data_IF_890649969870
#
_entry.id   IF_890649969870
#
_cell.length_a   1.000
_cell.length_b   1.000
_cell.length_c   1.000
_cell.angle_alpha   90.00
_cell.angle_beta   90.00
_cell.angle_gamma   90.00
#
_symmetry.space_group_name_H-M   'P 1'
#
loop_
_entity.id
_entity.type
_entity.pdbx_description
1 polymer ?
#
# COMPACT_ATOMS: atom_id res chain seq x y z
N UNK A 1 -3.82 -1.29 -11.09
CA UNK A 1 -3.12 -2.03 -10.57
C UNK A 1 -4.07 -2.18 -9.02
N UNK A 2 -4.48 -3.68 -8.99
CA UNK A 2 -5.17 -3.81 -7.59
C UNK A 2 -4.58 -5.59 -6.94
N UNK A 3 -4.28 -5.20 -5.89
CA UNK A 3 -3.47 -6.37 -4.93
C UNK A 3 -3.85 -5.87 -3.59
N UNK A 4 -4.22 -7.42 -3.30
CA UNK A 4 -4.96 -7.63 -1.64
C UNK A 4 -3.43 -8.14 -1.01
N UNK A 5 -3.25 -7.68 0.20
CA UNK A 5 -2.23 -8.45 1.23
C UNK A 5 -3.60 -9.12 2.45
N UNK A 6 -3.41 -10.49 2.62
CA UNK A 6 -4.08 -10.97 3.83
C UNK A 6 -3.38 -12.36 4.16
N UNK A 7 -3.42 -11.82 5.99
CA UNK A 7 -3.02 -12.80 6.91
C UNK A 7 -4.03 -13.99 6.60
N UNK A 8 -3.93 -14.75 6.19
CA UNK A 8 -5.06 -15.77 6.54
C UNK A 8 -5.66 -16.87 7.86
N UNK A 9 -4.27 -16.90 8.40
CA UNK A 9 -4.01 -17.68 9.69
C UNK A 9 -4.36 -19.15 8.94
N UNK A 10 -3.28 -19.22 8.74
CA UNK A 10 -4.00 -20.73 7.77
C UNK A 10 -4.49 -21.11 6.69
N UNK A 11 -3.73 -21.46 5.70
CA UNK A 11 -4.65 -21.50 4.10
C UNK A 11 -5.63 -22.94 4.07
N UNK A 12 -5.46 -23.24 5.22
CA UNK A 12 -6.41 -24.61 5.03
C UNK A 12 -6.81 -25.07 3.82
N UNK A 13 -8.12 -25.76 3.52
CA UNK A 13 -8.55 -26.29 2.40
C UNK A 13 -9.99 -25.53 2.04
N UNK A 14 -10.76 -25.86 1.28
CA UNK A 14 -12.53 -25.74 0.68
C UNK A 14 -12.98 -24.67 0.91
N UNK A 15 -13.51 -23.95 2.13
CA UNK A 15 -14.08 -22.87 2.40
C UNK A 15 -13.30 -21.61 2.78
N UNK A 16 -11.67 -21.39 2.81
CA UNK A 16 -10.82 -20.43 2.67
C UNK A 16 -10.39 -19.98 1.45
N UNK A 17 -10.14 -21.57 0.79
CA UNK A 17 -10.03 -20.72 -0.89
C UNK A 17 -10.44 -20.80 -1.96
N UNK A 18 -12.36 -20.72 -1.37
CA UNK A 18 -13.51 -20.73 -2.30
C UNK A 18 -13.51 -19.09 -1.90
N UNK A 19 -13.52 -18.39 -0.63
CA UNK A 19 -13.37 -17.16 0.07
C UNK A 19 -12.23 -16.28 -0.52
N UNK A 20 -10.74 -16.88 -0.67
CA UNK A 20 -10.10 -16.29 -1.33
C UNK A 20 -9.97 -16.07 -3.30
N UNK A 21 -10.69 -17.11 -3.75
CA UNK A 21 -11.14 -17.12 -5.06
C UNK A 21 -12.48 -15.57 -5.47
N UNK A 22 -13.05 -16.11 -4.46
CA UNK A 22 -14.22 -14.97 -4.48
C UNK A 22 -13.57 -13.52 -4.16
N UNK A 23 -12.78 -13.44 -3.30
CA UNK A 23 -12.26 -11.85 -3.63
C UNK A 23 -10.88 -11.78 -5.04
N UNK A 24 -10.44 -12.45 -5.09
CA UNK A 24 -9.76 -12.42 -6.21
C UNK A 24 -10.91 -11.52 -7.83
N UNK A 25 -11.99 -12.77 -7.81
CA UNK A 25 -12.48 -12.41 -9.07
C UNK A 25 -13.65 -11.04 -8.19
N UNK A 26 -14.35 -10.94 -7.37
CA UNK A 26 -14.51 -9.60 -6.92
C UNK A 26 -14.24 -7.96 -7.10
N UNK A 27 -12.85 -8.13 -6.67
CA UNK A 27 -12.01 -7.10 -6.92
C UNK A 27 -11.53 -7.29 -8.14
N UNK A 28 -11.17 -8.24 -9.19
CA UNK A 28 -10.31 -8.33 -10.11
C UNK A 28 -9.02 -7.94 -9.86
N UNK A 29 -8.70 -9.13 -9.19
CA UNK A 29 -7.52 -8.60 -8.29
C UNK A 29 -6.37 -9.21 -9.73
N UNK A 30 -5.28 -7.81 -9.67
CA UNK A 30 -3.96 -8.68 -10.65
C UNK A 30 -3.32 -9.05 -9.59
N UNK A 31 -2.40 -8.91 -8.56
CA UNK A 31 -1.99 -10.13 -7.39
C UNK A 31 -2.44 -10.15 -5.84
N UNK A 32 -2.41 -11.29 -5.55
CA UNK A 32 -2.57 -11.34 -4.01
C UNK A 32 -1.28 -11.71 -3.13
N UNK A 33 -1.50 -11.20 -2.14
CA UNK A 33 0.03 -11.55 -0.94
C UNK A 33 -0.45 -12.18 0.33
N UNK A 34 -0.36 -13.49 0.45
CA UNK A 34 -1.15 -13.87 1.97
C UNK A 34 0.23 -14.13 2.51
N UNK A 35 -0.42 -13.72 3.63
CA UNK A 35 0.67 -14.17 5.03
C UNK A 35 0.09 -15.47 5.88
N UNK A 36 0.89 -16.32 7.12
CA UNK A 36 0.51 -17.28 7.73
C UNK A 36 -0.32 -18.51 6.70
N UNK A 37 0.20 -18.82 5.50
CA UNK A 37 -0.33 -19.98 5.06
C UNK A 37 -0.51 -21.14 5.57
N UNK A 38 0.77 -21.01 6.68
CA UNK A 38 0.84 -22.49 7.30
C UNK A 38 1.23 -23.68 6.20
N UNK A 39 1.65 -23.68 5.32
CA UNK A 39 1.78 -24.48 4.15
C UNK A 39 3.57 -24.93 4.09
N UNK A 40 3.69 -26.02 4.17
CA UNK A 40 5.12 -26.32 3.94
C UNK A 40 5.40 -27.02 2.19
N UNK A 41 4.82 -26.65 2.28
CA UNK A 41 4.86 -27.17 0.48
C UNK A 41 3.72 -26.17 -0.19
N UNK A 42 4.14 -25.78 -1.55
CA UNK A 42 2.77 -25.40 -2.38
C UNK A 42 3.29 -25.37 -3.62
N UNK A 43 2.03 -26.44 -4.23
CA UNK A 43 2.53 -26.55 -5.50
C UNK A 43 1.65 -25.87 -6.99
N UNK A 44 2.10 -26.03 -8.06
CA UNK A 44 1.13 -25.17 -9.44
C UNK A 44 -0.37 -25.40 -8.94
N UNK A 45 -1.24 -26.71 -8.57
CA UNK A 45 -2.33 -27.37 -8.32
C UNK A 45 -2.95 -26.67 -7.39
N UNK A 46 -2.48 -26.32 -5.96
CA UNK A 46 -3.04 -25.61 -5.10
C UNK A 46 -2.61 -23.59 -5.77
N UNK A 47 -1.77 -23.22 -6.17
CA UNK A 47 -2.01 -22.16 -7.01
C UNK A 47 -2.94 -21.57 -8.01
N UNK A 48 -3.65 -23.04 -8.97
CA UNK A 48 -4.34 -22.63 -10.12
C UNK A 48 -5.15 -23.07 -9.14
N UNK A 49 -6.09 -23.90 -8.16
CA UNK A 49 -7.24 -23.84 -7.38
C UNK A 49 -8.02 -22.53 -6.43
N UNK A 50 -6.64 -22.00 -6.06
CA UNK A 50 -6.46 -20.58 -5.00
C UNK A 50 -6.97 -19.47 -6.04
N UNK A 51 -6.19 -19.50 -7.27
CA UNK A 51 -6.34 -18.37 -8.55
C UNK A 51 -7.41 -18.34 -9.34
N UNK A 52 -7.74 -20.09 -9.69
CA UNK A 52 -8.92 -20.08 -10.40
C UNK A 52 -8.52 -19.76 -11.79
N UNK A 53 -7.67 -19.95 -12.77
CA UNK A 53 -7.09 -19.75 -13.62
C UNK A 53 -5.41 -20.54 -13.97
N UNK A 54 -5.05 -20.67 -15.20
CA UNK A 54 -4.29 -21.79 -15.65
C UNK A 54 -3.12 -20.84 -15.60
N UNK A 55 -3.28 -19.64 -15.88
CA UNK A 55 -2.07 -18.84 -16.08
C UNK A 55 -1.72 -18.20 -14.71
N UNK A 56 -1.18 -18.85 -14.06
CA UNK A 56 -1.06 -17.49 -12.59
C UNK A 56 0.78 -17.92 -11.89
N UNK A 57 1.38 -16.78 -12.26
CA UNK A 57 2.44 -17.00 -11.44
C UNK A 57 2.32 -17.13 -9.63
N UNK A 58 3.29 -17.39 -9.52
CA UNK A 58 3.56 -17.63 -7.70
C UNK A 58 4.95 -17.46 -7.36
N UNK A 59 4.90 -17.45 -5.88
CA UNK A 59 6.23 -17.50 -5.40
C UNK A 59 5.78 -17.85 -4.23
N UNK A 60 6.52 -18.49 -3.03
CA UNK A 60 6.21 -19.16 -1.49
C UNK A 60 7.48 -19.41 -0.86
N UNK A 61 7.13 -18.44 0.55
CA UNK A 61 8.30 -19.16 1.64
C UNK A 61 7.30 -19.99 2.53
N UNK A 62 8.29 -21.34 2.44
CA UNK A 62 7.78 -22.51 3.34
C UNK A 62 7.52 -21.89 5.05
N UNK A 63 6.39 -22.35 5.89
CA UNK A 63 6.08 -22.45 6.93
C UNK A 63 7.07 -23.43 7.70
N UNK A 64 7.12 -23.34 8.80
CA UNK A 64 8.23 -23.95 9.90
C UNK A 64 7.81 -24.80 10.80
N UNK A 65 7.46 -25.74 10.57
CA UNK A 65 6.68 -26.58 11.51
C UNK A 65 5.20 -25.60 11.87
N UNK A 66 4.71 -25.60 10.78
CA UNK A 66 3.38 -24.84 10.79
C UNK A 66 3.36 -23.71 11.29
N UNK A 67 4.23 -22.79 11.52
CA UNK A 67 4.24 -21.72 11.61
C UNK A 67 4.55 -20.49 10.34
N UNK A 68 3.98 -19.77 10.29
CA UNK A 68 4.21 -18.36 9.49
C UNK A 68 3.78 -19.20 7.70
N UNK A 69 4.80 -18.75 7.15
CA UNK A 69 4.43 -19.22 5.74
C UNK A 69 4.22 -18.27 5.04
N UNK A 70 4.60 -17.48 3.39
CA UNK A 70 3.97 -16.70 3.28
C UNK A 70 4.10 -16.99 1.48
N UNK A 71 2.89 -16.49 0.80
CA UNK A 71 2.25 -16.83 -0.65
C UNK A 71 2.23 -15.55 -1.37
N UNK A 72 2.33 -15.54 -2.79
CA UNK A 72 2.37 -14.67 -3.74
C UNK A 72 1.87 -15.22 -4.79
N UNK A 73 0.53 -14.77 -5.33
CA UNK A 73 -0.09 -15.11 -6.62
C UNK A 73 -0.32 -13.57 -7.72
N UNK A 74 -0.39 -14.03 -8.41
CA UNK A 74 -0.68 -12.95 -9.71
C UNK A 74 -0.58 -13.18 -10.96
N UNK A 75 -1.06 -12.47 -11.83
CA UNK A 75 -1.75 -12.63 -13.21
C UNK A 75 -0.36 -12.56 -14.18
N UNK A 76 0.40 -13.23 -14.85
CA UNK A 76 1.25 -13.01 -15.99
C UNK A 76 0.77 -12.19 -17.10
N UNK A 77 -0.14 -11.88 -17.39
CA UNK A 77 -0.60 -11.00 -18.18
C UNK A 77 -0.37 -9.17 -17.36
N UNK A 78 -0.66 -8.97 -16.63
CA UNK A 78 -0.35 -8.13 -15.84
C UNK A 78 0.93 -7.77 -15.20
N UNK A 79 1.74 -8.86 -14.42
CA UNK A 79 3.23 -9.03 -13.77
C UNK A 79 4.18 -9.96 -14.24
N UNK A 80 4.82 -9.37 -14.62
CA UNK A 80 6.02 -10.47 -15.02
C UNK A 80 7.21 -10.35 -14.10
N UNK A 81 7.07 -11.20 -13.26
CA UNK A 81 8.48 -11.34 -12.23
C UNK A 81 10.23 -11.74 -13.03
N UNK A 82 10.60 -10.86 -12.69
CA UNK A 82 12.08 -11.14 -13.05
C UNK A 82 13.13 -11.66 -12.55
N UNK A 83 13.18 -11.06 -11.15
CA UNK A 83 13.84 -11.68 -9.52
C UNK A 83 13.31 -11.65 -8.98
N UNK A 84 13.33 -12.68 -7.82
CA UNK A 84 12.79 -12.93 -6.67
C UNK A 84 13.88 -13.57 -5.56
N UNK A 85 13.05 -12.98 -4.46
CA UNK A 85 14.09 -13.13 -2.98
C UNK A 85 13.08 -13.53 -2.14
N UNK A 86 12.90 -14.88 -1.42
CA UNK A 86 12.99 -15.22 -0.25
C UNK A 86 13.75 -15.04 0.92
N UNK A 87 13.12 -14.71 2.16
CA UNK A 87 13.56 -14.23 2.99
C UNK A 87 12.88 -14.63 4.55
N UNK A 88 12.93 -14.39 5.76
CA UNK A 88 12.54 -15.01 7.17
C UNK A 88 11.32 -13.96 7.12
N UNK A 89 10.30 -14.36 6.88
CA UNK A 89 9.13 -13.38 6.83
C UNK A 89 9.03 -12.16 5.95
N UNK A 90 9.54 -12.64 4.62
CA UNK A 90 9.11 -11.80 3.38
C UNK A 90 9.34 -12.31 2.31
N UNK A 91 8.66 -11.99 1.19
CA UNK A 91 8.80 -12.28 -0.03
C UNK A 91 8.89 -11.07 -0.82
N UNK A 92 10.27 -10.91 -1.73
CA UNK A 92 10.35 -9.85 -2.53
C UNK A 92 10.57 -9.88 -4.03
N UNK A 93 9.21 -9.88 -4.94
CA UNK A 93 9.39 -9.27 -6.27
C UNK A 93 9.48 -8.58 -7.16
N UNK A 94 10.85 -8.81 -7.64
CA UNK A 94 11.23 -7.85 -8.28
C UNK A 94 10.39 -8.08 -10.20
N UNK A 95 9.71 -7.11 -11.14
CA UNK A 95 9.64 -7.26 -12.13
C UNK A 95 8.78 -6.40 -12.85
N UNK A 96 8.36 -6.46 -14.01
CA UNK A 96 7.49 -5.27 -14.84
C UNK A 96 5.93 -5.61 -15.19
N UNK A 97 5.60 -4.05 -13.98
CA UNK A 97 4.23 -3.72 -14.49
C UNK A 97 3.76 -3.77 -15.84
N UNK A 98 2.99 -4.58 -16.66
CA UNK A 98 3.24 -4.67 -18.15
C UNK A 98 2.00 -3.79 -18.78
N UNK A 99 1.28 -3.03 -17.81
CA UNK A 99 0.39 -2.22 -18.93
C UNK A 99 1.11 -0.23 -18.71
N UNK A 100 1.62 -0.75 -17.47
CA UNK A 100 2.59 0.67 -18.05
C UNK A 100 4.12 0.64 -18.05
N UNK A 101 4.62 -0.26 -18.49
CA UNK A 101 5.81 -0.45 -18.79
C UNK A 101 6.71 -0.17 -17.43
N UNK A 102 6.31 -0.37 -16.35
CA UNK A 102 7.02 0.25 -15.42
C UNK A 102 7.72 -1.63 -14.85
N UNK A 103 9.26 -1.06 -14.30
CA UNK A 103 9.84 -2.17 -13.07
C UNK A 103 9.42 -1.66 -11.80
N UNK A 104 9.12 -2.02 -10.69
CA UNK A 104 8.28 -2.32 -9.71
C UNK A 104 9.00 -3.59 -8.71
N UNK A 105 8.92 -3.11 -7.44
CA UNK A 105 9.21 -4.22 -6.28
C UNK A 105 8.15 -4.45 -5.54
N UNK A 106 7.70 -5.56 -5.01
CA UNK A 106 6.44 -5.73 -4.71
C UNK A 106 6.97 -6.49 -3.34
N UNK A 107 6.75 -6.28 -1.94
CA UNK A 107 7.54 -6.69 -0.83
C UNK A 107 6.31 -7.73 0.00
N UNK A 108 5.91 -8.82 0.53
CA UNK A 108 5.06 -9.12 0.61
C UNK A 108 6.02 -9.59 1.89
N UNK A 109 4.71 -9.10 3.69
CA UNK A 109 5.27 -9.29 4.52
C UNK A 109 4.56 -9.81 5.37
N UNK A 110 5.37 -10.88 6.75
CA UNK A 110 5.00 -11.15 8.02
C UNK A 110 5.92 -11.27 8.49
N UNK A 111 5.70 -10.00 9.43
CA UNK A 111 6.80 -9.45 11.09
C UNK A 111 6.49 -10.60 11.83
N UNK A 112 7.63 -11.30 12.51
CA UNK A 112 7.64 -11.55 13.76
C UNK A 112 7.18 -10.86 14.96
N UNK A 113 6.39 -11.19 15.79
CA UNK A 113 6.16 -10.66 16.78
C UNK A 113 7.06 -10.29 17.62
N UNK A 114 8.11 -10.84 17.70
CA UNK A 114 9.31 -10.37 18.98
C UNK A 114 10.20 -9.45 18.18
N UNK A 115 10.50 -8.79 18.99
CA UNK A 115 11.45 -7.69 18.43
C UNK A 115 12.86 -8.00 18.37
N UNK A 116 13.26 -8.94 18.29
CA UNK A 116 15.13 -9.72 17.80
C UNK A 116 14.81 -9.97 16.54
N UNK A 117 13.81 -10.59 15.89
CA UNK A 117 13.54 -11.73 15.17
C UNK A 117 12.94 -10.35 13.65
N UNK A 118 11.69 -9.36 14.45
CA UNK A 118 11.85 -7.94 13.62
C UNK A 118 12.93 -7.09 13.06
N UNK A 119 13.94 -6.99 13.62
CA UNK A 119 15.26 -5.82 13.66
C UNK A 119 15.94 -6.90 12.82
N UNK A 120 16.16 -8.17 12.41
CA UNK A 120 16.69 -9.18 11.67
C UNK A 120 15.77 -8.98 9.91
N UNK A 121 14.76 -8.67 10.25
CA UNK A 121 13.86 -8.67 8.63
C UNK A 121 13.83 -7.27 8.22
N UNK A 122 14.02 -6.18 9.03
CA UNK A 122 13.65 -5.08 8.36
C UNK A 122 15.49 -4.88 8.41
N UNK A 123 16.62 -5.44 8.91
CA UNK A 123 17.94 -5.41 8.00
C UNK A 123 18.18 -5.74 6.79
N UNK A 124 17.26 -6.74 6.66
CA UNK A 124 17.22 -7.96 5.27
C UNK A 124 16.60 -7.12 4.34
N UNK A 125 15.34 -6.36 4.53
CA UNK A 125 14.62 -5.74 3.65
C UNK A 125 15.50 -4.33 3.53
N UNK A 126 16.29 -3.74 4.66
CA UNK A 126 16.61 -2.23 4.31
C UNK A 126 17.90 -2.41 3.46
N UNK A 127 18.73 -3.85 2.98
CA UNK A 127 19.96 -4.21 2.66
C UNK A 127 19.53 -4.17 1.10
N UNK A 128 18.26 -5.10 0.23
CA UNK A 128 17.61 -5.18 -0.37
C UNK A 128 17.48 -3.77 -1.18
N UNK A 129 16.82 -2.68 -0.21
CA UNK A 129 16.35 -1.42 -0.88
C UNK A 129 17.73 -0.39 -0.98
N UNK A 130 18.51 -0.84 -0.29
CA UNK A 130 19.58 0.27 -0.91
C UNK A 130 20.20 -0.12 -2.39
N UNK A 131 20.10 -1.56 -2.80
CA UNK A 131 20.25 -1.38 -4.23
C UNK A 131 19.41 -1.09 -5.34
N UNK A 132 18.53 -0.90 -4.83
CA UNK A 132 17.45 -0.19 -5.19
C UNK A 132 16.71 1.00 -5.06
N UNK A 133 17.65 1.74 -4.49
CA UNK A 133 16.74 3.16 -3.93
C UNK A 133 16.06 3.76 -4.77
N UNK A 134 16.00 3.98 -5.84
CA UNK A 134 14.87 4.99 -6.99
C UNK A 134 13.91 4.11 -7.18
N UNK A 135 13.75 3.27 -6.69
CA UNK A 135 12.54 1.54 -7.40
C UNK A 135 11.52 2.20 -6.84
N UNK A 136 10.20 1.89 -7.77
CA UNK A 136 9.01 2.05 -7.44
C UNK A 136 8.42 0.70 -6.20
N UNK A 137 8.68 0.67 -5.02
CA UNK A 137 8.42 -0.25 -3.70
C UNK A 137 6.88 0.00 -3.38
N UNK A 138 6.65 -1.19 -3.20
CA UNK A 138 5.46 -1.27 -2.54
C UNK A 138 5.74 -2.27 -1.35
N UNK A 139 5.44 -2.15 -0.09
CA UNK A 139 5.64 -2.89 1.31
C UNK A 139 4.36 -3.39 1.40
N UNK A 140 3.56 -4.73 1.41
CA UNK A 140 2.41 -4.59 2.13
C UNK A 140 2.69 -6.47 2.98
N UNK A 141 1.42 -6.19 3.77
CA UNK A 141 1.64 -6.91 5.04
C UNK A 141 1.20 -7.10 5.70
N UNK A 142 1.31 -7.89 7.28
CA UNK A 142 1.00 -7.95 8.47
C UNK A 142 2.69 -7.26 8.96
N UNK A 143 2.65 -6.32 9.07
CA UNK A 143 3.88 -5.88 10.28
C UNK A 143 4.22 -6.30 11.44
N UNK A 144 3.24 -7.03 12.28
CA UNK A 144 3.12 -6.86 13.97
C UNK A 144 3.71 -5.76 14.95
N UNK A 145 2.85 -4.93 13.71
CA UNK A 145 3.53 -3.49 14.44
C UNK A 145 2.59 -2.06 14.64
N UNK A 146 2.71 -1.35 15.63
CA UNK A 146 2.17 -0.30 15.39
C UNK A 146 2.60 1.12 15.47
N UNK A 147 1.86 1.85 14.70
CA UNK A 147 3.12 3.71 14.43
C UNK A 147 2.51 3.95 15.85
N UNK A 148 1.58 4.28 16.27
CA UNK A 148 0.80 5.42 17.29
C UNK A 148 0.17 4.16 18.09
N UNK A 149 0.16 4.69 19.73
CA UNK A 149 -0.65 3.72 20.57
C UNK A 149 -2.45 4.10 20.13
N UNK A 150 -2.52 5.17 19.80
CA UNK A 150 -4.06 5.24 19.35
C UNK A 150 -4.92 3.63 17.70
N UNK A 151 -3.45 3.72 17.86
CA UNK A 151 -4.29 2.03 16.71
C UNK A 151 -4.10 1.21 17.26
N UNK A 152 -4.07 0.61 18.45
CA UNK A 152 -4.44 -0.89 19.52
C UNK A 152 -5.58 0.09 20.51
N UNK A 153 -6.46 -1.19 20.46
CA UNK A 153 -7.29 -0.90 21.59
C UNK A 153 -7.09 -2.09 22.59
N UNK A 154 -7.78 -2.25 23.78
CA UNK A 154 -7.98 -3.34 25.08
C UNK A 154 -6.77 -4.10 25.19
N UNK A 155 -5.65 -4.08 24.69
CA UNK A 155 -4.04 -4.32 24.90
C UNK A 155 -3.93 -3.57 26.32
N UNK A 156 -3.16 -3.88 27.86
CA UNK A 156 -2.64 -2.98 28.73
C UNK A 156 -1.08 -2.71 28.28
N UNK A 157 -1.19 -1.66 27.73
CA UNK A 157 0.14 -0.76 27.64
C UNK A 157 1.41 -1.35 28.33
N UNK A 158 2.13 -1.30 27.77
CA UNK A 158 3.67 -1.89 28.53
C UNK A 158 4.61 -1.08 27.80
N UNK A 159 5.49 -0.82 29.06
CA UNK A 159 6.63 -0.15 28.67
C UNK A 159 7.24 0.07 27.56
N UNK A 160 7.69 -1.55 27.53
CA UNK A 160 8.49 -1.35 26.17
C UNK A 160 7.48 -1.10 24.71
N UNK A 161 6.41 -0.86 24.73
CA UNK A 161 5.50 -0.73 23.64
C UNK A 161 5.51 0.84 22.78
N UNK A 162 6.34 1.38 23.53
CA UNK A 162 7.01 2.83 23.04
C UNK A 162 8.18 2.67 22.37
N UNK A 163 9.10 1.91 22.70
CA UNK A 163 10.40 1.39 22.02
C UNK A 163 10.08 1.16 20.56
N UNK A 164 9.07 -0.26 20.68
CA UNK A 164 8.86 -0.48 19.37
C UNK A 164 8.13 0.48 18.62
N UNK A 165 7.19 1.14 18.87
CA UNK A 165 7.10 2.15 17.67
C UNK A 165 8.24 2.84 17.36
N UNK A 166 9.12 3.69 18.21
CA UNK A 166 9.84 4.76 17.70
C UNK A 166 10.97 3.67 16.66
N UNK A 167 11.39 2.46 17.05
CA UNK A 167 12.16 1.83 16.13
C UNK A 167 11.52 1.37 14.67
N UNK A 168 10.01 1.00 14.54
CA UNK A 168 9.20 1.05 13.52
C UNK A 168 9.12 1.82 12.60
N UNK A 169 8.83 3.24 13.24
CA UNK A 169 9.12 4.39 12.60
C UNK A 169 10.07 4.84 12.15
N UNK A 170 11.55 4.87 12.67
CA UNK A 170 12.59 4.78 12.24
C UNK A 170 13.30 4.38 11.06
N UNK A 171 12.98 2.88 11.21
CA UNK A 171 13.02 1.82 10.17
C UNK A 171 12.23 2.09 9.00
N UNK A 172 11.37 2.54 8.60
CA UNK A 172 10.13 3.28 7.96
C UNK A 172 10.91 4.40 7.34
N UNK A 173 11.19 5.67 7.96
CA UNK A 173 11.57 6.55 7.48
C UNK A 173 13.06 6.37 6.35
N UNK A 174 14.00 5.59 7.37
CA UNK A 174 15.46 5.11 6.42
C UNK A 174 15.00 3.79 5.48
N UNK A 175 13.70 3.63 5.04
CA UNK A 175 13.63 3.17 3.91
C UNK A 175 12.93 4.10 2.95
N UNK A 176 12.54 5.31 3.41
CA UNK A 176 11.94 6.32 2.76
C UNK A 176 10.51 5.98 2.18
N UNK A 177 9.46 5.05 2.83
CA UNK A 177 8.65 4.76 2.65
C UNK A 177 7.30 5.28 3.07
N UNK A 178 6.15 5.79 2.94
CA UNK A 178 5.13 6.30 3.25
C UNK A 178 3.73 5.41 3.53
N UNK A 179 2.96 5.49 4.20
CA UNK A 179 2.14 4.53 4.26
C UNK A 179 0.61 5.23 3.73
N UNK A 180 0.16 4.73 2.27
CA UNK A 180 -0.50 5.00 1.24
C UNK A 180 -2.35 5.22 2.63
N UNK A 181 -2.55 6.14 2.24
CA UNK A 181 -4.09 7.05 2.60
C UNK A 181 -5.01 5.66 2.68
N UNK A 182 -5.62 5.37 3.42
CA UNK A 182 -6.59 4.44 4.38
C UNK A 182 -7.68 4.63 4.20
N UNK A 183 -8.87 3.76 3.69
CA UNK A 183 -10.63 3.92 3.98
C UNK A 183 -11.17 2.53 4.28
N UNK A 184 -11.74 3.02 4.86
CA UNK A 184 -13.11 1.50 5.37
C UNK A 184 -12.87 1.69 6.89
N UNK A 185 -12.23 0.17 7.55
CA UNK A 185 -12.09 -0.12 9.22
C UNK A 185 -10.97 0.81 9.33
N UNK A 186 -11.24 0.98 10.80
CA UNK A 186 -10.00 1.83 11.87
C UNK A 186 -8.55 0.64 11.71
N UNK A 187 -9.26 -0.92 12.48
CA UNK A 187 -8.13 -1.73 12.89
C UNK A 187 -8.11 -2.92 11.92
N UNK A 188 -7.27 -3.66 11.51
CA UNK A 188 -7.11 -4.81 10.52
C UNK A 188 -7.27 -6.19 11.56
N UNK A 189 -6.67 -5.91 12.53
CA UNK A 189 -6.81 -7.30 13.35
C UNK A 189 -7.73 -7.25 14.58
N UNK A 190 -8.28 -8.17 14.39
CA UNK A 190 -9.52 -8.38 16.19
C UNK A 190 -9.04 -9.84 16.71
N UNK A 191 -8.61 -9.74 18.41
CA UNK A 191 -8.97 -10.66 18.98
C UNK A 191 -9.95 -11.76 18.90
N UNK A 192 -9.97 -12.76 18.78
CA UNK A 192 -11.09 -13.48 19.04
C UNK A 192 -12.63 -13.46 19.69
N UNK A 193 -12.25 -13.16 21.23
CA UNK A 193 -13.16 -12.80 22.41
C UNK A 193 -13.83 -11.21 22.08
N UNK A 194 -13.09 -10.41 20.96
CA UNK A 194 -13.51 -9.29 20.55
C UNK A 194 -13.26 -8.02 21.77
N UNK A 195 -11.82 -8.42 22.58
CA UNK A 195 -11.45 -7.72 23.58
C UNK A 195 -10.37 -6.76 23.27
N UNK A 196 -9.94 -6.99 22.45
CA UNK A 196 -8.50 -6.41 22.12
C UNK A 196 -8.90 -6.06 20.21
N UNK A 197 -8.05 -5.18 19.76
CA UNK A 197 -8.50 -4.74 18.45
C UNK A 197 -7.44 -4.16 17.86
N UNK A 198 -6.25 -4.15 16.96
CA UNK A 198 -4.85 -2.94 16.30
C UNK A 198 -5.09 -2.92 14.93
N UNK A 199 -4.11 -2.06 14.33
CA UNK A 199 -3.69 -1.93 12.86
C UNK A 199 -2.38 -2.52 12.95
N UNK A 200 -2.44 -3.66 12.60
CA UNK A 200 -1.20 -4.69 12.05
C UNK A 200 -0.70 -4.70 10.52
N UNK A 201 -1.78 -4.41 10.13
CA UNK A 201 -1.64 -4.95 8.52
C UNK A 201 -1.90 -3.57 7.45
N UNK A 202 -0.91 -3.19 6.91
CA UNK A 202 -0.99 -1.97 5.72
C UNK A 202 0.21 -2.46 4.83
N UNK A 203 0.04 -0.81 3.66
CA UNK A 203 0.40 -1.09 2.48
C UNK A 203 1.70 0.84 2.73
N UNK A 204 2.59 0.37 2.12
CA UNK A 204 3.47 1.38 2.24
C UNK A 204 4.39 1.22 0.66
N UNK A 205 4.68 2.51 0.34
CA UNK A 205 5.22 2.89 -0.68
C UNK A 205 6.55 3.81 -1.14
N UNK A 206 7.31 3.46 -1.95
CA UNK A 206 8.00 4.64 -2.06
C UNK A 206 7.68 5.99 -2.43
N UNK A 207 8.14 7.15 -2.52
CA UNK A 207 8.19 8.17 -2.92
C UNK A 207 8.13 8.44 -4.28
N UNK A 208 9.12 7.50 -4.91
CA UNK A 208 8.77 7.60 -6.83
C UNK A 208 7.51 6.77 -7.16
N UNK A 209 6.69 5.77 -6.11
CA UNK A 209 5.73 5.00 -6.36
C UNK A 209 4.37 6.35 -6.49
N UNK A 210 4.16 7.33 -5.42
CA UNK A 210 3.66 8.10 -5.34
C UNK A 210 3.41 9.37 -6.19
N UNK A 211 4.42 9.77 -6.50
CA UNK A 211 4.84 10.52 -7.87
C UNK A 211 4.09 9.81 -8.81
N UNK A 212 4.18 8.39 -9.20
CA UNK A 212 3.89 7.71 -10.67
C UNK A 212 1.94 7.23 -10.54
N UNK A 213 1.99 7.06 -9.38
CA UNK A 213 0.41 6.52 -8.74
C UNK A 213 0.05 7.55 -7.47
N UNK A 214 -0.45 8.87 -7.68
CA UNK A 214 -0.77 9.77 -6.42
C UNK A 214 -2.24 9.30 -5.92
N UNK A 215 -3.13 8.63 -6.82
CA UNK A 215 -4.02 8.22 -6.09
C UNK A 215 -3.79 6.89 -5.31
N UNK A 216 -2.80 5.76 -5.01
CA UNK A 216 -2.80 5.28 -4.36
C UNK A 216 -3.62 5.06 -2.83
N UNK A 217 -4.09 3.96 -2.92
CA UNK A 217 -5.41 3.79 -1.62
C UNK A 217 -5.54 2.30 -1.07
N UNK A 218 -5.54 2.36 0.07
CA UNK A 218 -5.64 1.21 0.73
C UNK A 218 -7.00 1.10 1.52
N UNK A 219 -7.35 -0.14 0.78
CA UNK A 219 -9.22 -0.25 1.30
C UNK A 219 -8.95 -1.44 2.51
N UNK A 220 -9.11 -1.25 3.72
CA UNK A 220 -9.62 -2.14 4.49
C UNK A 220 -11.00 -3.10 4.80
N UNK A 221 -10.80 -3.77 4.22
CA UNK A 221 -12.18 -4.82 4.20
C UNK A 221 -12.72 -5.13 4.87
N UNK A 222 -13.94 -5.58 4.60
CA UNK A 222 -14.41 -6.66 5.85
C UNK A 222 -14.22 -7.70 6.17
N UNK A 223 -13.60 -7.75 7.25
CA UNK A 223 -12.95 -9.50 8.01
C UNK A 223 -14.13 -10.57 7.47
N UNK A 224 -13.91 -11.83 7.14
CA UNK A 224 -14.55 -12.85 6.96
C UNK A 224 -14.19 -14.28 7.25
N UNK A 225 -12.77 -15.19 7.08
CA UNK A 225 -12.73 -16.59 7.72
C UNK A 225 -11.21 -16.51 9.06
N UNK A 226 -10.73 -15.07 8.70
CA UNK A 226 -9.55 -14.73 9.27
C UNK A 226 -9.94 -13.58 10.70
N UNK A 227 -9.17 -13.60 11.33
CA UNK A 227 -8.79 -12.69 12.83
C UNK A 227 -8.16 -11.16 11.86
N UNK A 228 -8.06 -11.47 10.84
CA UNK A 228 -7.59 -10.16 10.36
C UNK A 228 -8.66 -9.59 9.09
N UNK A 229 -8.37 -8.43 8.55
CA UNK A 229 -8.97 -8.09 7.55
C UNK A 229 -8.49 -8.00 6.30
N UNK A 230 -8.68 -8.60 4.95
CA UNK A 230 -8.13 -8.34 3.66
C UNK A 230 -7.31 -6.95 3.64
N UNK A 231 -6.79 -6.22 3.26
CA UNK A 231 -6.57 -4.55 2.35
C UNK A 231 -6.27 -5.23 1.10
N UNK A 232 -6.89 -3.86 0.49
CA UNK A 232 -7.15 -4.33 -1.08
C UNK A 232 -6.45 -2.75 -1.53
N UNK A 233 -5.22 -2.79 -2.22
CA UNK A 233 -4.40 -1.60 -2.59
C UNK A 233 -4.72 -1.32 -3.99
N UNK A 234 -5.12 -0.49 -3.93
CA UNK A 234 -5.24 0.25 -5.68
C UNK A 234 -4.80 1.02 -6.33
N UNK A 235 -3.38 1.00 -6.81
CA UNK A 235 -2.63 2.14 -7.71
C UNK A 235 -3.49 2.32 -8.90
N UNK A 236 -3.87 4.09 -9.20
CA UNK A 236 -4.82 4.27 -10.24
C UNK A 236 -3.87 5.82 -10.51
N UNK A 237 -3.54 6.06 -11.96
CA UNK A 237 -3.25 7.14 -12.45
C UNK A 237 -4.90 7.93 -12.41
N UNK A 238 -5.53 8.50 -11.42
CA UNK A 238 -6.51 9.60 -11.67
C UNK A 238 -6.12 10.51 -12.38
N UNK A 239 -6.96 10.16 -13.66
CA UNK A 239 -6.49 11.65 -13.74
C UNK A 239 -7.95 12.89 -13.09
N UNK A 240 -7.50 13.53 -12.24
CA UNK A 240 -8.18 14.63 -11.58
C UNK A 240 -9.14 15.05 -12.38
N UNK A 241 -8.78 15.30 -13.53
CA UNK A 241 -9.26 16.35 -14.77
C UNK A 241 -7.88 18.00 -13.92
N UNK A 242 -8.47 19.19 -14.65
CA UNK A 242 -7.26 20.16 -13.94
C UNK A 242 -7.80 20.16 -12.41
N UNK A 243 -7.00 20.34 -11.85
CA UNK A 243 -6.65 20.33 -10.25
C UNK A 243 -7.38 21.86 -9.88
N UNK A 244 -8.57 21.91 -9.05
CA UNK A 244 -9.54 22.91 -9.10
C UNK A 244 -8.75 24.21 -8.42
N UNK A 245 -9.46 25.27 -9.18
CA UNK A 245 -8.58 26.25 -8.43
C UNK A 245 -9.45 26.71 -7.18
N UNK A 246 -8.25 26.62 -5.96
CA UNK A 246 -8.58 26.63 -4.69
C UNK A 246 -8.08 28.28 -4.47
N UNK A 247 -9.24 29.53 -4.01
CA UNK A 247 -8.84 30.29 -3.24
C UNK A 247 -8.63 30.18 -1.55
N UNK A 248 -7.39 30.20 -1.03
CA UNK A 248 -7.25 30.46 0.55
C UNK A 248 -7.78 31.49 1.10
N UNK A 249 -8.49 31.40 2.19
CA UNK A 249 -9.12 32.37 3.27
C UNK A 249 -8.04 33.54 3.45
N UNK A 250 -6.57 33.80 3.26
CA UNK A 250 -5.42 34.58 3.61
C UNK A 250 -5.44 35.25 2.33
N UNK A 251 -5.21 34.82 1.22
CA UNK A 251 -5.42 35.85 0.12
C UNK A 251 -6.38 36.40 -0.05
N UNK A 252 -7.78 35.68 0.54
CA UNK A 252 -8.90 37.19 0.49
C UNK A 252 -8.36 38.84 1.58
N UNK A 253 -7.86 38.00 2.35
CA UNK A 253 -7.16 38.94 3.50
C UNK A 253 -6.09 40.03 2.85
N UNK A 254 -5.50 40.03 1.68
CA UNK A 254 -4.20 40.64 1.47
C UNK A 254 -4.97 41.63 0.26
N UNK A 255 -4.08 43.00 0.80
CA UNK A 255 -4.86 44.24 0.10
C UNK A 255 -4.13 44.08 -1.29
N UNK A 256 -3.37 43.11 -1.86
CA UNK A 256 -2.79 43.37 -2.88
C UNK A 256 -3.26 42.37 -3.68
N UNK A 257 -4.05 41.20 -3.60
CA UNK A 257 -4.82 40.04 -3.82
C UNK A 257 -5.55 40.32 -5.15
N UNK A 258 -5.97 41.45 -4.57
CA UNK A 258 -7.85 41.86 -5.62
C UNK A 258 -6.55 42.58 -6.61
N UNK A 259 -5.75 43.42 -6.60
CA UNK A 259 -5.01 43.91 -7.71
C UNK A 259 -4.75 42.59 -8.41
N UNK A 260 -3.76 41.51 -8.07
CA UNK A 260 -3.03 40.78 -8.75
C UNK A 260 -4.16 39.72 -9.70
N UNK A 261 -5.35 39.62 -8.97
CA UNK A 261 -6.51 38.92 -9.73
C UNK A 261 -6.61 39.92 -10.58
N UNK A 262 -7.00 41.30 -10.50
CA UNK A 262 -7.30 42.18 -11.33
C UNK A 262 -6.27 42.21 -12.95
N UNK A 263 -4.96 42.42 -12.51
CA UNK A 263 -3.88 42.21 -13.65
C UNK A 263 -3.93 41.49 -14.42
N UNK A 264 -3.87 40.44 -13.73
CA UNK A 264 -3.81 38.46 -14.39
C UNK A 264 -4.96 38.29 -15.34
N UNK A 265 -6.15 38.99 -14.72
CA UNK A 265 -7.47 38.72 -15.53
C UNK A 265 -7.56 39.51 -16.63
N UNK A 266 -7.18 40.77 -16.84
CA UNK A 266 -7.21 42.25 -17.65
C UNK A 266 -6.17 41.62 -18.32
N UNK A 267 -4.52 41.40 -18.20
CA UNK A 267 -3.57 40.80 -19.40
C UNK A 267 -3.91 39.63 -19.79
N UNK A 268 -4.49 39.05 -19.38
CA UNK A 268 -4.93 37.28 -20.12
C UNK A 268 -5.73 37.47 -21.08
N UNK A 269 -5.09 37.54 -22.81
CA UNK A 269 -6.07 37.08 -23.52
C UNK A 269 -6.06 35.94 -24.19
N UNK A 270 -7.11 34.97 -23.45
CA UNK A 270 -6.36 33.41 -23.82
C UNK A 270 -7.16 32.82 -25.16
N UNK A 271 -6.68 32.60 -26.23
CA UNK A 271 -7.87 31.87 -27.25
C UNK A 271 -8.48 30.51 -26.70
N UNK A 272 -9.69 30.55 -27.40
CA UNK A 272 -10.81 29.45 -27.24
C UNK A 272 -11.53 29.53 -26.43
N UNK A 273 -12.41 28.49 -25.88
CA UNK A 273 -13.80 28.04 -25.35
C UNK A 273 -13.80 28.85 -24.30
N UNK A 274 -14.82 29.24 -23.98
CA UNK A 274 -15.08 29.97 -22.19
C UNK A 274 -14.27 29.71 -21.14
N UNK A 275 -14.69 28.23 -21.18
CA UNK A 275 -13.69 27.28 -20.02
C UNK A 275 -12.53 26.92 -19.88
N UNK A 276 -11.89 27.17 -21.22
CA UNK A 276 -10.37 27.15 -21.85
C UNK A 276 -9.77 28.38 -21.25
N UNK A 277 -10.72 29.65 -21.53
CA UNK A 277 -9.94 30.69 -21.02
C UNK A 277 -9.96 31.21 -19.67
N UNK A 278 -11.45 30.31 -18.93
CA UNK A 278 -11.31 30.76 -17.41
C UNK A 278 -9.97 30.28 -16.89
N UNK A 279 -9.75 28.77 -17.39
CA UNK A 279 -8.75 28.01 -16.45
C UNK A 279 -7.23 28.85 -16.95
N UNK A 280 -6.82 29.13 -18.30
CA UNK A 280 -5.55 29.75 -18.42
C UNK A 280 -5.40 30.98 -17.47
N UNK A 281 -6.51 31.65 -17.30
CA UNK A 281 -6.61 33.03 -16.21
C UNK A 281 -6.72 32.65 -14.83
N UNK A 282 -7.12 31.37 -14.65
CA UNK A 282 -7.36 30.64 -12.94
C UNK A 282 -5.27 29.91 -12.82
N UNK A 283 -4.70 29.58 -13.41
CA UNK A 283 -3.30 29.10 -14.20
C UNK A 283 -2.48 30.49 -13.68
N UNK A 284 -2.70 31.59 -14.13
CA UNK A 284 -1.85 32.83 -13.95
C UNK A 284 -1.89 33.66 -12.60
N UNK A 285 -3.25 33.51 -12.31
CA UNK A 285 -3.42 33.92 -10.75
C UNK A 285 -2.86 32.95 -10.32
N UNK A 286 -2.70 31.65 -9.77
CA UNK A 286 -1.90 30.80 -9.25
C UNK A 286 -0.51 31.12 -9.17
N UNK A 287 -0.06 31.02 -10.01
CA UNK A 287 1.48 31.58 -10.46
C UNK A 287 1.86 32.98 -9.94
N UNK A 288 1.04 34.12 -10.31
CA UNK A 288 1.52 35.13 -9.45
C UNK A 288 0.96 35.22 -7.20
N UNK A 289 -0.09 34.43 -7.42
CA UNK A 289 0.23 34.34 -6.01
C UNK A 289 1.13 33.83 -4.97
N UNK A 290 1.80 32.55 -5.91
CA UNK A 290 2.79 31.74 -5.40
C UNK A 290 3.96 32.23 -4.79
N UNK A 291 3.90 34.19 -5.30
CA UNK A 291 4.82 34.94 -5.09
C UNK A 291 4.64 36.09 -3.83
N UNK A 292 3.58 35.73 -2.78
CA UNK A 292 3.19 36.62 -1.55
C UNK A 292 3.22 36.19 -0.22
N UNK A 293 3.99 35.12 -0.58
CA UNK A 293 5.22 34.77 1.21
C UNK A 293 5.85 35.20 1.62
#
# INVERSE_FOLDING_TARGET
MNIISYNVRGLGRGVKWAAIRRLIKKYQLDMICIQETKKEQVDKTLCQALWGDLTVGWEFQPAINTAGGLLCLWNEQFFKADHRVCGRGFIVLEGVWVSDNQKITIVNIYSPCDNLNKRELWEAISQLRQHDSEGLWCLMGDFNSIRHHSEREGVAHRGLEANNISEFNEWLADLEVEEIPSVGRRFTWFKPNGTARSKLDRVFVSHEWLLKWPGSTQFILDRNFSDHCPILMRARNIDWGPKPFKVFDCWLKDKNFDRIVRDCWSNTQPRGWGGACAQSKNQKIKGGAEGVE
#
